data_IF_082376731057
#
_entry.id   IF_082376731057
#
_cell.length_a   1.000
_cell.length_b   1.000
_cell.length_c   1.000
_cell.angle_alpha   90.00
_cell.angle_beta   90.00
_cell.angle_gamma   90.00
#
_symmetry.space_group_name_H-M   'P 1'
#
loop_
_entity.id
_entity.type
_entity.pdbx_description
1 polymer ?
#
# COMPACT_ATOMS: atom_id res chain seq x y z
N UNK A 1 20.90 17.71 20.96
CA UNK A 1 20.65 17.81 19.21
C UNK A 1 21.03 16.51 19.11
N UNK A 2 20.00 15.28 18.41
CA UNK A 2 20.38 13.85 18.31
C UNK A 2 21.55 13.32 17.21
N UNK A 3 22.06 12.51 17.98
CA UNK A 3 23.25 11.71 16.74
C UNK A 3 22.79 11.28 14.81
N UNK A 4 21.30 11.17 15.27
CA UNK A 4 20.90 10.97 14.31
C UNK A 4 19.18 11.37 13.85
N UNK A 5 18.80 11.25 12.79
CA UNK A 5 17.54 11.81 12.93
C UNK A 5 16.67 11.26 11.22
N UNK A 6 15.74 10.74 11.23
CA UNK A 6 15.33 10.12 9.80
C UNK A 6 14.29 11.33 9.48
N UNK A 7 13.54 12.06 8.69
CA UNK A 7 12.98 12.41 7.42
C UNK A 7 11.91 11.76 6.26
N UNK A 8 10.54 11.88 6.60
CA UNK A 8 10.34 10.62 5.58
C UNK A 8 9.32 11.84 5.14
N UNK A 9 8.80 12.53 3.71
CA UNK A 9 7.73 12.81 2.75
C UNK A 9 7.64 12.34 1.72
N UNK A 10 6.16 12.32 0.52
CA UNK A 10 6.28 12.17 0.09
C UNK A 10 7.07 12.25 -1.40
N UNK A 11 7.26 11.71 -2.19
CA UNK A 11 8.06 12.25 -3.43
C UNK A 11 7.32 13.71 -4.14
N UNK A 12 6.67 14.02 -4.29
CA UNK A 12 6.14 15.03 -4.56
C UNK A 12 6.78 16.42 -3.84
N UNK A 13 7.27 16.25 -2.63
CA UNK A 13 8.32 17.39 -2.26
C UNK A 13 9.31 17.68 -3.30
N UNK A 14 9.62 17.15 -3.90
CA UNK A 14 11.14 16.88 -4.99
C UNK A 14 10.84 18.38 -6.07
N UNK A 15 9.39 18.17 -6.21
CA UNK A 15 8.98 19.25 -7.82
C UNK A 15 8.24 20.47 -6.86
N UNK A 16 7.70 20.39 -5.38
CA UNK A 16 7.49 21.36 -4.94
C UNK A 16 8.20 22.50 -4.98
N UNK A 17 7.60 23.81 -5.19
CA UNK A 17 7.75 25.18 -5.02
C UNK A 17 7.32 26.18 -3.71
N UNK A 18 8.02 26.72 -3.51
CA UNK A 18 7.06 28.18 -2.73
C UNK A 18 7.73 29.21 -3.07
N UNK A 19 7.10 30.22 -3.41
CA UNK A 19 7.61 31.65 -3.88
C UNK A 19 8.44 31.67 -5.29
N UNK A 20 8.09 30.36 -6.67
CA UNK A 20 9.06 29.79 -7.65
C UNK A 20 10.32 28.90 -7.16
N UNK A 21 11.07 28.79 -6.10
CA UNK A 21 12.10 28.43 -5.62
C UNK A 21 11.81 26.93 -5.68
N UNK A 22 12.38 25.61 -5.66
CA UNK A 22 12.80 24.68 -5.30
C UNK A 22 12.70 24.31 -3.51
N UNK A 23 11.54 24.02 -2.46
CA UNK A 23 11.75 23.60 -1.17
C UNK A 23 12.59 22.32 -1.24
N UNK A 24 12.66 21.50 -1.85
CA UNK A 24 13.33 20.85 -1.30
C UNK A 24 14.84 21.32 -0.79
N UNK A 25 15.59 22.19 -1.60
CA UNK A 25 17.03 22.26 -1.82
C UNK A 25 17.67 23.32 -0.45
N UNK A 26 16.30 24.27 0.22
CA UNK A 26 15.62 25.01 1.21
C UNK A 26 16.28 24.06 2.48
N UNK A 27 14.92 22.81 2.57
CA UNK A 27 14.73 21.65 3.80
C UNK A 27 16.42 20.91 3.48
N UNK A 28 17.09 20.94 2.50
CA UNK A 28 18.25 20.34 2.88
C UNK A 28 19.40 21.36 3.72
N UNK A 29 19.12 22.56 2.72
CA UNK A 29 20.27 23.65 3.70
C UNK A 29 19.68 23.88 5.21
N UNK A 30 18.26 23.99 5.77
CA UNK A 30 18.19 23.99 6.96
C UNK A 30 18.40 22.75 7.74
N UNK A 31 18.20 21.20 7.48
CA UNK A 31 18.31 20.07 7.95
C UNK A 31 20.03 19.90 7.98
N UNK A 32 20.82 20.48 7.40
CA UNK A 32 22.27 20.26 7.51
C UNK A 32 22.77 21.68 8.62
N UNK A 33 22.06 22.54 8.96
CA UNK A 33 22.31 23.30 9.99
C UNK A 33 21.28 23.70 10.96
N UNK A 34 20.31 23.02 11.32
CA UNK A 34 19.10 23.75 12.23
C UNK A 34 19.07 24.82 12.92
N UNK A 35 19.97 24.91 13.63
CA UNK A 35 20.31 26.15 15.09
C UNK A 35 21.36 26.81 14.35
N UNK A 36 21.67 26.88 13.05
CA UNK A 36 22.94 27.80 12.81
C UNK A 36 24.25 28.14 13.33
N UNK A 37 24.43 26.93 14.70
CA UNK A 37 25.08 26.25 15.17
C UNK A 37 26.76 25.61 14.38
N UNK A 38 27.59 25.16 15.85
CA UNK A 38 28.66 25.07 15.26
C UNK A 38 28.30 22.92 14.82
N UNK A 39 27.37 22.51 15.23
CA UNK A 39 26.89 20.96 15.19
C UNK A 39 26.24 21.18 13.79
N UNK A 40 26.33 20.32 12.94
CA UNK A 40 25.97 20.03 11.51
C UNK A 40 25.33 18.77 11.54
N UNK A 41 24.69 18.51 10.14
CA UNK A 41 24.48 17.18 9.81
C UNK A 41 25.20 16.64 8.37
N UNK A 42 25.18 15.81 8.52
CA UNK A 42 25.48 15.18 7.13
C UNK A 42 24.33 14.25 6.64
N UNK A 43 23.19 14.96 5.81
CA UNK A 43 22.10 14.41 5.34
C UNK A 43 22.47 13.26 3.94
N UNK A 44 22.54 11.99 4.41
CA UNK A 44 22.35 10.94 3.54
C UNK A 44 21.72 9.78 3.24
N UNK A 45 21.74 9.37 1.62
CA UNK A 45 20.80 8.48 1.71
C UNK A 45 20.67 7.33 2.34
N UNK A 46 19.48 6.25 1.88
CA UNK A 46 19.72 4.76 2.83
C UNK A 46 19.64 4.61 1.25
N UNK A 47 19.19 4.01 0.24
CA UNK A 47 19.77 3.41 -0.99
C UNK A 47 20.68 3.41 -1.95
N UNK A 48 20.90 4.57 -1.84
CA UNK A 48 22.37 5.27 -3.01
C UNK A 48 23.34 6.04 -2.22
N UNK A 49 24.84 5.10 -2.45
CA UNK A 49 26.58 5.76 -1.96
C UNK A 49 25.86 7.54 -2.76
N UNK A 50 27.05 8.35 -2.48
CA UNK A 50 27.14 9.68 -2.69
C UNK A 50 27.83 9.37 -4.34
N UNK A 51 27.48 10.79 -5.04
CA UNK A 51 27.87 10.82 -6.88
C UNK A 51 29.18 11.12 -6.16
N UNK A 52 29.42 11.82 -5.27
CA UNK A 52 30.91 12.92 -4.92
C UNK A 52 30.80 13.01 -3.57
N UNK A 53 31.66 13.90 -3.43
CA UNK A 53 32.00 14.16 -1.83
C UNK A 53 32.93 15.21 -1.96
N UNK A 54 32.43 16.66 -1.57
CA UNK A 54 32.91 18.32 -1.62
C UNK A 54 33.15 18.30 0.20
N UNK A 55 33.46 19.90 0.02
CA UNK A 55 34.31 20.65 1.49
C UNK A 55 32.96 20.48 2.55
N UNK A 56 31.97 19.93 1.99
CA UNK A 56 30.34 20.34 2.89
C UNK A 56 29.58 18.93 3.21
N UNK A 57 30.47 18.01 2.15
CA UNK A 57 29.86 16.08 2.94
C UNK A 57 29.61 15.45 1.34
N UNK A 58 29.23 14.51 1.82
CA UNK A 58 28.41 13.57 0.94
C UNK A 58 27.63 14.61 -0.11
N UNK A 59 27.46 14.53 -1.62
CA UNK A 59 26.93 15.25 -2.64
C UNK A 59 25.53 13.72 -3.17
N UNK A 60 24.60 14.47 -3.14
CA UNK A 60 23.31 13.71 -3.51
C UNK A 60 22.47 14.44 -4.73
N UNK A 61 21.64 14.17 -5.19
CA UNK A 61 20.72 14.53 -6.22
C UNK A 61 19.30 14.03 -5.51
N UNK A 62 18.15 14.92 -5.71
CA UNK A 62 16.99 14.88 -4.62
C UNK A 62 16.63 13.24 -5.29
N UNK A 63 16.43 12.93 -5.69
CA UNK A 63 16.14 11.36 -6.34
C UNK A 63 16.54 10.51 -5.67
N UNK A 64 18.24 10.38 -5.08
CA UNK A 64 18.84 9.74 -4.88
C UNK A 64 18.15 9.51 -3.28
N UNK A 65 17.35 10.31 -2.99
CA UNK A 65 16.53 9.82 -1.77
C UNK A 65 15.27 8.82 -1.59
N UNK A 66 15.15 9.01 -3.04
CA UNK A 66 13.55 7.84 -3.20
C UNK A 66 13.72 6.31 -2.42
N UNK A 67 13.07 6.30 -1.75
CA UNK A 67 12.91 4.82 -1.09
C UNK A 67 11.59 4.43 -1.78
N UNK A 68 11.76 2.86 -2.61
CA UNK A 68 10.77 2.19 -3.05
C UNK A 68 10.82 1.13 -2.14
N UNK A 69 9.37 0.99 -1.26
CA UNK A 69 9.37 0.02 -0.36
C UNK A 69 9.49 -1.48 -0.70
N UNK A 70 9.07 -1.64 -2.36
CA UNK A 70 8.77 -2.94 -3.21
C UNK A 70 10.14 -3.63 -3.71
N UNK A 71 11.08 -2.60 -3.46
CA UNK A 71 12.32 -3.62 -3.40
C UNK A 71 13.25 -3.71 -2.19
N UNK A 72 12.56 -3.54 -1.15
CA UNK A 72 12.45 -4.20 0.48
C UNK A 72 12.13 -4.99 0.73
N UNK A 73 10.99 -5.54 0.30
CA UNK A 73 10.31 -6.75 0.65
C UNK A 73 9.18 -6.12 1.35
N UNK A 74 8.70 -4.78 1.43
CA UNK A 74 7.04 -4.60 1.63
C UNK A 74 6.35 -4.85 0.06
N UNK A 75 5.30 -5.43 0.53
CA UNK A 75 4.52 -6.13 -0.26
C UNK A 75 3.53 -4.79 -1.11
N UNK A 76 3.85 -3.59 -1.16
CA UNK A 76 3.18 -2.04 -1.76
C UNK A 76 4.48 -1.45 -2.26
N UNK A 77 4.09 -0.70 -3.95
CA UNK A 77 4.86 0.13 -4.29
C UNK A 77 4.67 1.28 -3.70
N UNK A 78 5.10 1.28 -2.63
CA UNK A 78 4.89 2.63 -2.03
C UNK A 78 6.39 3.36 -2.17
N UNK A 79 6.57 4.85 -3.07
CA UNK A 79 7.86 5.29 -2.96
C UNK A 79 7.77 7.05 -2.42
N UNK A 80 8.73 6.81 -1.18
CA UNK A 80 8.88 8.32 -0.43
C UNK A 80 10.39 8.96 -0.40
N UNK A 81 10.39 10.07 -0.13
CA UNK A 81 11.74 10.40 0.08
C UNK A 81 12.33 10.77 1.28
N UNK A 82 13.12 9.69 1.44
CA UNK A 82 13.67 9.10 3.13
C UNK A 82 14.88 10.15 3.36
N UNK A 83 15.55 10.74 3.98
CA UNK A 83 16.53 11.70 4.47
C UNK A 83 16.76 10.59 5.89
N UNK A 84 18.52 10.38 5.82
CA UNK A 84 19.25 10.39 7.30
C UNK A 84 19.80 11.42 7.82
N UNK A 85 19.98 12.32 8.43
CA UNK A 85 20.77 13.19 8.69
C UNK A 85 21.76 12.09 10.45
N UNK A 86 23.05 12.53 9.82
CA UNK A 86 23.81 12.25 11.00
C UNK A 86 24.99 13.35 11.29
N UNK A 87 24.72 13.51 12.59
CA UNK A 87 25.39 14.66 13.29
C UNK A 87 26.86 14.43 12.69
N UNK A 88 27.70 15.83 12.20
CA UNK A 88 29.25 16.12 11.74
C UNK A 88 30.70 15.23 12.37
N UNK A 89 30.17 15.08 13.55
CA UNK A 89 31.27 14.24 14.71
C UNK A 89 30.88 13.23 14.50
N UNK A 90 30.30 12.32 13.90
CA UNK A 90 30.16 10.79 13.44
C UNK A 90 30.59 10.86 12.25
N UNK A 91 31.92 9.75 12.15
CA UNK A 91 31.97 10.24 10.57
C UNK A 91 31.23 8.67 9.78
N UNK A 92 30.55 9.20 8.94
CA UNK A 92 29.82 8.02 8.08
C UNK A 92 30.60 7.75 6.66
N UNK A 93 30.22 6.23 6.66
CA UNK A 93 31.04 5.26 6.35
C UNK A 93 29.93 4.22 5.21
N UNK A 94 30.30 3.94 3.85
CA UNK A 94 29.54 3.53 2.92
C UNK A 94 29.93 2.07 2.92
N UNK A 95 29.65 1.19 2.21
CA UNK A 95 28.17 1.21 2.05
C UNK A 95 27.46 0.73 3.20
N UNK A 96 27.89 0.71 4.77
CA UNK A 96 27.23 0.23 5.58
C UNK A 96 26.01 1.07 6.35
N UNK A 97 25.62 2.17 5.92
CA UNK A 97 24.42 2.54 6.19
C UNK A 97 23.39 2.58 4.92
N UNK A 98 23.33 1.60 3.92
CA UNK A 98 22.59 1.43 2.74
C UNK A 98 21.75 0.19 3.31
N UNK A 99 20.51 0.17 2.98
CA UNK A 99 19.62 -0.98 3.33
C UNK A 99 20.04 -1.38 2.07
N UNK A 100 19.76 -3.00 2.76
CA UNK A 100 19.97 -4.19 1.66
C UNK A 100 18.10 -4.57 1.13
N UNK A 101 18.54 -4.47 -0.22
CA UNK A 101 17.51 -5.11 -0.68
C UNK A 101 17.07 -6.40 -0.70
N UNK A 102 15.74 -6.48 -0.91
CA UNK A 102 15.05 -8.40 -0.70
C UNK A 102 13.84 -8.35 -1.81
N UNK A 103 13.60 -9.28 -1.82
CA UNK A 103 12.75 -9.94 -2.59
C UNK A 103 11.35 -9.76 -2.55
N UNK A 104 11.09 -9.33 -4.14
CA UNK A 104 9.67 -8.38 -4.01
C UNK A 104 8.68 -9.39 -3.27
N UNK A 105 7.57 -8.76 -3.21
CA UNK A 105 6.36 -9.69 -2.37
C UNK A 105 4.88 -8.91 -3.14
N UNK A 106 4.12 -9.89 -3.60
CA UNK A 106 3.43 -9.73 -4.28
C UNK A 106 1.76 -9.99 -3.98
N UNK A 107 0.49 -9.15 -3.83
CA UNK A 107 -0.88 -9.19 -3.17
C UNK A 107 -1.19 -10.64 -3.12
N UNK A 108 -0.85 -11.26 -4.43
CA UNK A 108 -1.28 -12.80 -3.84
C UNK A 108 -0.76 -13.71 -3.02
N UNK A 109 0.45 -13.70 -2.60
CA UNK A 109 1.16 -14.02 -1.63
C UNK A 109 0.72 -13.18 -0.20
N UNK A 110 0.62 -12.36 0.17
CA UNK A 110 -0.13 -11.62 1.25
C UNK A 110 -1.42 -11.96 1.49
N UNK A 111 -2.37 -11.72 0.74
CA UNK A 111 -3.57 -12.22 1.02
C UNK A 111 -4.45 -12.93 0.75
N UNK A 112 -3.73 -13.93 -0.29
CA UNK A 112 -4.40 -14.91 -1.25
C UNK A 112 -4.94 -16.42 0.10
N UNK A 113 -4.23 -16.40 1.30
CA UNK A 113 -4.94 -17.32 2.30
C UNK A 113 -5.79 -16.40 3.40
N UNK A 114 -6.19 -15.24 2.64
CA UNK A 114 -7.44 -15.11 4.24
C UNK A 114 -8.64 -15.42 3.47
N UNK A 115 -9.67 -15.28 4.79
CA UNK A 115 -10.75 -15.71 4.55
C UNK A 115 -11.63 -15.03 3.60
N UNK A 116 -12.20 -15.54 2.27
CA UNK A 116 -13.16 -14.82 1.08
C UNK A 116 -14.29 -14.04 1.91
N UNK A 117 -14.19 -13.11 1.26
CA UNK A 117 -15.44 -12.24 2.09
C UNK A 117 -16.37 -11.78 0.52
N UNK A 118 -17.60 -11.51 1.30
CA UNK A 118 -18.08 -10.47 0.06
C UNK A 118 -18.36 -9.12 1.01
N UNK A 119 -18.98 -8.36 -0.14
CA UNK A 119 -19.44 -6.87 0.55
C UNK A 119 -20.75 -6.86 1.02
N UNK A 120 -20.91 -5.71 1.91
CA UNK A 120 -22.26 -5.70 2.28
C UNK A 120 -23.12 -5.04 0.88
N UNK A 121 -24.35 -5.09 0.94
CA UNK A 121 -25.32 -3.92 0.40
C UNK A 121 -25.41 -2.51 0.80
N UNK A 122 -25.33 -1.53 0.21
CA UNK A 122 -25.45 -0.50 0.64
C UNK A 122 -26.94 -0.23 0.69
N UNK A 123 -27.65 -0.67 -0.04
CA UNK A 123 -29.18 -0.46 -0.36
C UNK A 123 -30.16 -1.98 -0.60
N UNK A 124 -31.29 -1.71 -0.11
CA UNK A 124 -32.50 -2.88 -0.47
C UNK A 124 -31.86 -4.16 0.82
N UNK A 125 -31.47 -5.06 0.84
CA UNK A 125 -31.83 -6.46 1.97
C UNK A 125 -30.16 -6.62 1.76
N UNK A 126 -29.48 -6.92 2.73
CA UNK A 126 -28.40 -7.34 2.97
C UNK A 126 -28.04 -8.46 3.31
N UNK A 127 -28.16 -9.67 2.23
CA UNK A 127 -28.79 -10.73 2.18
C UNK A 127 -27.06 -11.60 1.61
N UNK A 128 -26.46 -12.60 2.22
CA UNK A 128 -25.86 -13.53 1.48
C UNK A 128 -26.26 -13.80 -0.26
N UNK A 129 -27.84 -14.25 -0.26
CA UNK A 129 -28.36 -15.08 -1.37
C UNK A 129 -28.30 -13.72 -2.33
N UNK A 130 -28.71 -12.56 -1.94
CA UNK A 130 -29.09 -11.07 -2.55
C UNK A 130 -27.71 -11.06 -3.36
N UNK A 131 -26.91 -10.74 -2.30
CA UNK A 131 -25.41 -10.26 -2.92
C UNK A 131 -24.60 -11.20 -3.83
N UNK A 132 -25.05 -12.39 -3.44
CA UNK A 132 -24.70 -13.68 -4.51
C UNK A 132 -25.38 -13.31 -5.71
N UNK A 133 -26.74 -13.32 -5.94
CA UNK A 133 -27.10 -13.41 -7.04
C UNK A 133 -27.28 -12.11 -7.52
N UNK A 134 -26.53 -10.77 -6.98
CA UNK A 134 -26.26 -9.61 -8.18
C UNK A 134 -24.91 -9.82 -8.51
N UNK A 135 -23.79 -10.17 -7.30
CA UNK A 135 -22.41 -10.85 -8.40
C UNK A 135 -22.83 -11.16 -9.51
N UNK A 136 -23.32 -12.71 -9.20
CA UNK A 136 -23.42 -13.39 -10.27
C UNK A 136 -23.65 -12.97 -11.79
N UNK A 137 -24.56 -12.34 -11.76
CA UNK A 137 -25.39 -11.59 -12.95
C UNK A 137 -23.71 -10.65 -13.24
N UNK A 138 -23.45 -9.60 -12.22
CA UNK A 138 -22.15 -8.75 -12.50
C UNK A 138 -21.06 -9.46 -13.20
N UNK A 139 -20.69 -10.72 -12.32
CA UNK A 139 -19.43 -11.52 -12.96
C UNK A 139 -19.84 -11.96 -14.16
N UNK A 140 -20.77 -12.75 -14.82
CA UNK A 140 -21.32 -13.14 -16.03
C UNK A 140 -21.65 -11.66 -17.20
N UNK A 141 -22.37 -10.67 -16.45
CA UNK A 141 -22.03 -9.41 -17.32
C UNK A 141 -20.55 -9.24 -17.84
N UNK A 142 -19.36 -8.94 -17.12
CA UNK A 142 -18.59 -8.78 -17.07
C UNK A 142 -17.31 -9.75 -18.03
N UNK A 143 -17.59 -11.26 -17.67
CA UNK A 143 -17.67 -12.46 -18.19
C UNK A 143 -17.41 -12.15 -20.21
N UNK A 144 -18.55 -11.62 -20.33
CA UNK A 144 -19.38 -11.56 -21.46
C UNK A 144 -18.45 -10.59 -22.35
N UNK A 145 -18.55 -9.18 -21.61
CA UNK A 145 -17.33 -7.79 -21.80
C UNK A 145 -16.37 -7.84 -22.28
N UNK A 146 -15.75 -9.27 -21.27
CA UNK A 146 -13.72 -9.46 -21.90
C UNK A 146 -14.19 -10.88 -22.57
N UNK A 147 -14.79 -11.58 -22.89
CA UNK A 147 -14.82 -12.68 -24.08
C UNK A 147 -13.85 -13.57 -23.03
N UNK A 148 -14.43 -13.59 -21.49
CA UNK A 148 -14.24 -15.08 -21.17
C UNK A 148 -15.56 -16.04 -20.38
N UNK A 149 -15.49 -17.25 -20.37
CA UNK A 149 -15.66 -18.21 -20.10
C UNK A 149 -16.38 -18.46 -18.62
N UNK A 150 -17.49 -17.48 -18.10
CA UNK A 150 -17.86 -17.51 -17.00
C UNK A 150 -17.88 -18.80 -16.02
N UNK A 151 -17.83 -19.70 -16.64
CA UNK A 151 -17.89 -21.36 -16.24
C UNK A 151 -16.46 -21.06 -15.06
N UNK A 152 -15.47 -20.66 -15.99
CA UNK A 152 -14.10 -20.77 -15.09
C UNK A 152 -14.03 -19.74 -14.21
N UNK A 153 -14.89 -18.58 -14.18
CA UNK A 153 -15.11 -17.49 -12.98
C UNK A 153 -15.77 -17.85 -11.98
N UNK A 154 -16.70 -18.63 -12.52
CA UNK A 154 -17.77 -19.16 -11.10
C UNK A 154 -17.25 -20.95 -10.31
N UNK A 155 -16.51 -21.01 -11.07
CA UNK A 155 -16.00 -22.57 -10.48
C UNK A 155 -15.84 -22.31 -9.16
N UNK A 156 -15.49 -21.14 -8.22
CA UNK A 156 -15.45 -21.37 -7.14
C UNK A 156 -16.58 -20.68 -6.58
N UNK A 157 -17.30 -21.42 -5.58
CA UNK A 157 -18.60 -20.72 -4.57
C UNK A 157 -18.13 -19.42 -4.13
N UNK A 158 -18.86 -18.48 -4.60
CA UNK A 158 -19.26 -16.89 -3.89
C UNK A 158 -19.43 -17.23 -2.29
N UNK A 159 -18.65 -16.30 -1.99
CA UNK A 159 -18.34 -16.12 -0.21
C UNK A 159 -19.56 -15.73 0.35
N UNK A 160 -20.34 -15.84 1.35
CA UNK A 160 -21.20 -15.55 2.04
C UNK A 160 -21.25 -14.42 3.00
N UNK A 161 -19.66 -14.66 4.01
CA UNK A 161 -19.52 -14.07 5.01
C UNK A 161 -18.96 -12.37 4.72
N UNK A 162 -19.56 -11.30 5.79
CA UNK A 162 -18.31 -10.27 5.45
C UNK A 162 -17.49 -9.89 6.32
N UNK A 163 -17.28 -11.14 6.32
CA UNK A 163 -15.87 -10.97 8.15
C UNK A 163 -16.63 -10.62 9.41
N UNK A 164 -15.68 -9.98 10.03
CA UNK A 164 -16.36 -9.23 11.14
C UNK A 164 -14.86 -8.66 12.55
N UNK A 165 -15.06 -8.16 13.43
CA UNK A 165 -14.04 -7.29 14.12
C UNK A 165 -12.82 -8.88 14.47
N UNK A 166 -13.58 -9.72 14.38
CA UNK A 166 -12.88 -10.91 15.16
C UNK A 166 -13.11 -12.06 14.03
N UNK A 167 -12.36 -12.96 13.80
CA UNK A 167 -12.49 -14.13 13.04
C UNK A 167 -11.60 -15.06 12.88
N UNK A 168 -12.10 -15.88 13.87
CA UNK A 168 -11.33 -17.45 14.28
C UNK A 168 -10.73 -18.45 12.58
N UNK A 169 -9.46 -17.65 12.31
CA UNK A 169 -9.17 -18.85 11.15
C UNK A 169 -7.36 -18.90 11.62
N UNK A 170 -6.97 -20.23 11.40
CA UNK A 170 -5.74 -20.62 11.26
C UNK A 170 -5.35 -20.44 10.38
N UNK A 171 -3.40 -20.06 10.22
CA UNK A 171 -2.96 -20.36 8.78
C UNK A 171 -3.01 -19.13 7.96
N UNK A 172 -3.44 -18.04 8.45
CA UNK A 172 -3.93 -16.97 7.03
C UNK A 172 -2.64 -16.38 6.52
N UNK A 173 -1.45 -16.79 7.08
CA UNK A 173 0.02 -16.50 6.22
C UNK A 173 0.36 -17.37 5.37
N UNK A 174 0.62 -17.17 4.27
CA UNK A 174 1.09 -18.27 2.86
C UNK A 174 2.58 -18.76 3.33
N UNK A 175 2.31 -19.85 2.92
CA UNK A 175 4.18 -20.44 3.56
C UNK A 175 5.00 -19.79 1.77
N UNK A 176 4.16 -18.94 0.78
CA UNK A 176 4.96 -18.43 0.06
C UNK A 176 5.21 -17.26 0.00
N UNK A 177 5.10 -16.26 1.76
CA UNK A 177 6.01 -15.72 2.22
C UNK A 177 7.18 -15.54 2.21
N UNK A 178 8.22 -14.39 2.09
CA UNK A 178 10.08 -14.81 2.69
C UNK A 178 9.18 -14.84 3.96
N UNK A 179 10.57 -15.56 4.54
CA UNK A 179 10.81 -15.54 6.48
C UNK A 179 10.61 -14.65 6.65
N UNK A 180 10.98 -13.64 6.63
CA UNK A 180 11.01 -12.57 7.67
C UNK A 180 9.79 -11.76 7.79
N UNK A 181 9.44 -11.58 6.39
CA UNK A 181 7.90 -11.06 6.67
C UNK A 181 6.90 -11.74 7.17
N UNK A 182 6.98 -13.10 6.81
CA UNK A 182 5.82 -14.25 7.29
C UNK A 182 6.41 -13.96 9.20
N UNK A 183 7.08 -13.47 9.79
CA UNK A 183 7.77 -13.85 11.19
C UNK A 183 7.61 -12.86 11.84
N UNK A 184 7.71 -11.32 10.76
CA UNK A 184 7.17 -10.53 10.88
C UNK A 184 5.62 -9.99 11.34
N UNK A 185 5.12 -10.82 10.91
CA UNK A 185 3.48 -10.74 10.35
C UNK A 185 3.09 -11.43 11.47
N UNK A 186 3.13 -12.64 11.72
CA UNK A 186 3.01 -13.62 12.68
C UNK A 186 2.82 -13.23 14.43
N UNK A 187 1.52 -13.37 15.15
CA UNK A 187 1.11 -13.94 16.47
C UNK A 187 1.15 -14.91 16.41
N UNK A 188 1.42 -15.88 17.57
CA UNK A 188 1.27 -17.46 17.24
C UNK A 188 0.37 -17.37 18.48
N UNK A 189 -0.07 -15.85 19.33
CA UNK A 189 -0.92 -16.16 20.33
C UNK A 189 -2.59 -15.57 19.68
N UNK A 190 -2.19 -14.95 18.68
CA UNK A 190 -3.66 -14.95 17.74
C UNK A 190 -4.14 -15.83 17.16
N UNK A 191 -5.17 -16.56 17.12
CA UNK A 191 -5.89 -17.89 16.67
C UNK A 191 -7.12 -17.43 15.92
N UNK A 192 -6.44 -16.04 14.69
CA UNK A 192 -7.64 -15.32 14.18
C UNK A 192 -7.00 -13.95 13.55
N UNK A 193 -7.93 -13.62 12.89
CA UNK A 193 -8.22 -12.01 12.42
C UNK A 193 -8.81 -10.92 12.87
N UNK A 194 -8.33 -9.99 13.24
CA UNK A 194 -8.79 -8.58 14.15
C UNK A 194 -9.18 -7.89 12.85
N UNK A 195 -10.36 -7.01 12.50
CA UNK A 195 -10.47 -6.01 11.75
C UNK A 195 -10.89 -6.71 10.28
N UNK A 196 -11.34 -7.63 10.12
CA UNK A 196 -11.55 -8.23 8.65
C UNK A 196 -12.45 -8.05 7.96
N UNK A 197 -13.09 -6.99 8.07
CA UNK A 197 -14.35 -7.09 7.75
C UNK A 197 -15.09 -5.86 6.90
N UNK A 198 -16.41 -6.18 5.78
CA UNK A 198 -16.30 -5.26 4.70
C UNK A 198 -17.05 -4.50 4.94
N UNK A 199 -17.10 -3.50 4.06
CA UNK A 199 -17.71 -1.98 3.89
C UNK A 199 -19.13 -2.74 3.12
N UNK A 200 -20.40 -1.95 3.63
CA UNK A 200 -21.23 -1.74 2.24
C UNK A 200 -21.25 -1.32 0.91
N UNK A 201 -21.67 -1.43 -0.43
CA UNK A 201 -21.50 -1.48 -1.25
C UNK A 201 -22.52 -1.06 -2.60
N UNK A 202 -22.60 0.18 -2.97
CA UNK A 202 -23.90 0.28 -4.36
C UNK A 202 -23.97 -1.30 -5.22
N UNK A 203 -24.67 -1.02 -6.06
CA UNK A 203 -25.09 -2.69 -7.12
C UNK A 203 -24.23 -2.31 -7.58
N UNK A 204 -24.17 -0.61 -8.21
CA UNK A 204 -23.54 -0.47 -9.85
C UNK A 204 -21.84 -0.76 -9.06
N UNK A 205 -21.19 -0.45 -7.85
CA UNK A 205 -20.33 -0.84 -7.56
C UNK A 205 -19.76 -1.94 -7.82
N UNK A 206 -20.56 -3.26 -7.22
CA UNK A 206 -20.38 -4.17 -7.34
C UNK A 206 -20.30 -4.47 -8.76
N UNK A 207 -20.97 -4.26 -9.55
CA UNK A 207 -20.96 -4.49 -11.30
C UNK A 207 -19.58 -3.88 -12.06
N UNK A 208 -18.83 -2.61 -11.90
CA UNK A 208 -17.62 -2.33 -11.89
C UNK A 208 -16.53 -3.06 -11.25
N UNK A 209 -17.30 -3.34 -9.35
CA UNK A 209 -16.05 -3.80 -9.54
C UNK A 209 -15.50 -5.52 -10.03
N UNK A 210 -16.61 -6.09 -10.56
CA UNK A 210 -16.76 -7.29 -11.03
C UNK A 210 -15.65 -7.14 -12.57
N UNK A 211 -16.06 -6.32 -12.80
CA UNK A 211 -15.29 -6.18 -14.26
C UNK A 211 -13.89 -5.54 -14.18
N UNK A 212 -13.57 -4.89 -12.89
CA UNK A 212 -12.05 -4.04 -12.80
C UNK A 212 -11.50 -5.15 -12.09
N UNK A 213 -11.82 -6.36 -11.43
CA UNK A 213 -11.05 -7.29 -10.73
C UNK A 213 -11.00 -8.06 -11.76
N UNK A 214 -11.84 -9.05 -12.65
CA UNK A 214 -11.58 -9.94 -13.94
C UNK A 214 -10.80 -9.50 -14.52
N UNK A 215 -10.86 -8.19 -14.86
CA UNK A 215 -9.48 -7.37 -16.26
C UNK A 215 -8.36 -7.46 -15.36
N UNK A 216 -8.41 -7.13 -14.13
CA UNK A 216 -7.03 -7.33 -13.34
C UNK A 216 -6.27 -8.53 -13.54
N UNK A 217 -7.34 -9.41 -13.28
CA UNK A 217 -6.78 -11.03 -13.18
C UNK A 217 -6.16 -11.42 -14.65
N UNK A 218 -6.87 -11.22 -15.72
CA UNK A 218 -6.82 -11.26 -17.22
C UNK A 218 -5.50 -10.81 -17.61
N UNK A 219 -5.19 -9.15 -17.52
CA UNK A 219 -4.18 -8.69 -18.16
C UNK A 219 -3.32 -8.29 -17.37
N UNK A 220 -2.80 -8.41 -16.04
CA UNK A 220 -2.09 -8.05 -14.70
C UNK A 220 -1.94 -6.46 -14.90
N UNK A 221 -2.90 -5.69 -15.05
CA UNK A 221 -3.14 -4.25 -14.39
C UNK A 221 -4.74 -3.45 -14.54
N UNK A 222 -4.94 -2.86 -14.15
CA UNK A 222 -6.47 -1.72 -14.19
C UNK A 222 -6.56 -1.84 -15.37
N UNK A 223 -7.97 -1.45 -15.68
CA UNK A 223 -8.24 -0.97 -16.66
C UNK A 223 -8.54 0.37 -16.70
N UNK A 224 -8.22 1.56 -17.35
CA UNK A 224 -8.97 2.85 -17.89
C UNK A 224 -9.66 2.99 -17.87
N UNK A 225 -10.27 4.28 -17.62
CA UNK A 225 -11.56 4.74 -18.11
C UNK A 225 -12.24 4.53 -19.37
N UNK A 226 -11.81 4.71 -20.01
CA UNK A 226 -11.56 4.79 -22.19
C UNK A 226 -11.93 3.25 -22.28
N UNK A 227 -11.11 2.03 -21.67
CA UNK A 227 -11.53 0.95 -21.35
C UNK A 227 -12.85 -0.23 -20.70
N UNK A 228 -13.34 0.96 -20.12
CA UNK A 228 -14.95 0.89 -19.60
C UNK A 228 -15.54 0.61 -20.50
N UNK A 229 -16.89 -0.39 -20.45
CA UNK A 229 -17.62 -0.22 -21.51
C UNK A 229 -18.51 0.89 -20.47
N UNK A 230 -19.48 1.34 -21.71
CA UNK A 230 -20.72 2.71 -21.47
C UNK A 230 -21.67 2.42 -20.36
N UNK A 231 -22.31 1.31 -20.13
CA UNK A 231 -22.94 1.04 -19.26
C UNK A 231 -22.70 0.80 -17.84
N UNK A 232 -20.61 0.77 -17.54
CA UNK A 232 -20.43 0.84 -16.26
C UNK A 232 -20.00 2.10 -15.81
N UNK A 233 -20.05 2.97 -16.80
CA UNK A 233 -19.03 4.61 -16.34
C UNK A 233 -19.80 5.06 -15.14
N UNK A 234 -19.49 5.89 -14.99
CA UNK A 234 -19.85 6.62 -13.32
C UNK A 234 -20.69 7.48 -13.98
N UNK A 235 -21.34 7.54 -13.20
CA UNK A 235 -22.46 9.07 -13.49
C UNK A 235 -21.55 10.18 -13.00
N UNK A 236 -20.64 11.03 -13.42
CA UNK A 236 -19.89 12.56 -12.91
C UNK A 236 -19.33 13.32 -13.81
N UNK A 237 -19.52 14.38 -13.63
CA UNK A 237 -18.92 15.27 -14.58
C UNK A 237 -17.41 15.56 -15.35
N UNK A 238 -16.88 14.98 -14.52
CA UNK A 238 -15.42 14.51 -15.30
C UNK A 238 -14.89 13.73 -15.50
N UNK A 239 -15.68 12.49 -15.70
CA UNK A 239 -15.40 11.16 -16.93
C UNK A 239 -15.18 11.73 -17.86
N UNK A 240 -15.42 12.79 -18.64
CA UNK A 240 -14.83 13.26 -20.14
C UNK A 240 -13.58 14.56 -19.76
N UNK A 241 -13.50 14.52 -19.09
CA UNK A 241 -12.48 16.16 -18.59
C UNK A 241 -10.99 15.44 -18.69
N UNK A 242 -10.90 13.85 -18.81
CA UNK A 242 -9.56 13.13 -18.91
C UNK A 242 -8.82 13.53 -17.31
N UNK A 243 -9.50 14.09 -16.51
CA UNK A 243 -8.81 13.91 -14.69
C UNK A 243 -9.59 12.89 -14.29
N UNK A 244 -9.97 12.04 -14.71
CA UNK A 244 -11.01 10.73 -14.12
C UNK A 244 -10.21 9.53 -14.40
N UNK A 245 -9.13 9.44 -15.24
CA UNK A 245 -8.76 8.43 -16.10
C UNK A 245 -8.89 6.80 -15.41
N UNK A 246 -8.11 7.39 -14.17
CA UNK A 246 -7.40 6.14 -13.12
C UNK A 246 -8.40 5.70 -11.79
N UNK A 247 -9.56 6.17 -11.63
CA UNK A 247 -10.13 5.88 -10.39
C UNK A 247 -10.57 4.52 -9.82
N UNK A 248 -10.63 3.58 -10.58
CA UNK A 248 -11.45 2.32 -10.57
C UNK A 248 -9.67 0.96 -10.21
N UNK A 249 -9.35 0.88 -9.63
CA UNK A 249 -8.09 0.29 -9.28
C UNK A 249 -8.14 -1.48 -8.57
N UNK A 250 -8.04 -2.26 -9.23
CA UNK A 250 -8.05 -3.78 -8.64
C UNK A 250 -6.48 -3.54 -8.21
N UNK A 251 -5.81 -4.14 -7.08
CA UNK A 251 -4.71 -4.88 -6.59
C UNK A 251 -4.74 -5.96 -7.22
N UNK A 252 -3.67 -6.19 -8.23
CA UNK A 252 -3.51 -7.52 -9.35
C UNK A 252 -2.66 -8.33 -8.24
N UNK A 253 -2.83 -9.51 -8.36
CA UNK A 253 -1.83 -10.69 -7.43
C UNK A 253 -0.73 -10.92 -7.55
N UNK A 254 -0.19 -10.71 -8.82
CA UNK A 254 0.94 -11.36 -9.25
C UNK A 254 2.01 -9.60 -9.06
N UNK A 255 1.60 -8.77 -8.39
CA UNK A 255 2.57 -7.30 -8.39
C UNK A 255 2.20 -7.16 -6.58
N UNK A 256 3.29 -6.05 -6.18
CA UNK A 256 3.13 -5.42 -5.19
C UNK A 256 1.51 -4.65 -5.48
N UNK A 257 1.17 -4.31 -4.35
CA UNK A 257 0.23 -3.18 -4.00
C UNK A 257 0.63 -2.16 -4.42
N UNK A 258 -0.48 -1.38 -5.45
CA UNK A 258 -0.65 0.37 -5.00
C UNK A 258 -0.49 0.92 -3.85
N UNK A 259 0.24 1.95 -3.94
CA UNK A 259 0.32 2.79 -2.45
C UNK A 259 -1.21 3.10 -1.75
N UNK A 260 -1.21 2.17 -0.47
CA UNK A 260 -2.12 2.33 0.20
C UNK A 260 -2.34 3.88 1.21
N UNK A 261 -3.28 4.57 0.50
CA UNK A 261 -3.27 6.20 1.03
C UNK A 261 -4.52 6.08 1.90
N UNK A 262 -4.50 7.40 3.02
CA UNK A 262 -5.68 7.23 3.66
C UNK A 262 -7.14 7.91 2.65
N UNK A 263 -7.08 7.77 1.17
CA UNK A 263 -8.00 8.01 0.64
C UNK A 263 -8.84 6.41 0.24
N UNK A 264 -8.17 5.40 1.24
CA UNK A 264 -8.75 4.25 0.87
C UNK A 264 -10.43 4.39 2.38
N UNK A 265 -10.41 5.00 2.92
CA UNK A 265 -11.46 5.57 4.08
C UNK A 265 -12.90 6.37 3.48
N UNK A 266 -12.53 7.23 2.10
CA UNK A 266 -13.66 7.34 1.33
C UNK A 266 -14.47 6.81 0.58
N UNK A 267 -13.88 6.23 -0.28
CA UNK A 267 -14.35 4.92 -1.18
C UNK A 267 -13.11 3.95 -1.37
N UNK A 268 -13.89 2.96 -2.22
CA UNK A 268 -12.84 1.46 -2.27
C UNK A 268 -12.26 1.17 -3.78
N UNK A 269 -12.89 2.29 -4.65
CA UNK A 269 -12.35 2.36 -6.02
C UNK A 269 -10.78 2.18 -6.66
N UNK A 270 -10.25 3.12 -5.81
CA UNK A 270 -8.59 2.57 -5.68
C UNK A 270 -7.86 1.62 -5.35
N UNK A 271 -9.06 0.49 -3.98
CA UNK A 271 -8.27 -0.09 -3.80
C UNK A 271 -9.35 -1.43 -3.73
N UNK A 272 -10.04 -2.15 -4.80
CA UNK A 272 -10.53 -3.06 -5.12
C UNK A 272 -9.76 -4.69 -5.50
N UNK A 273 -10.48 -5.79 -4.26
CA UNK A 273 -10.09 -6.58 -3.92
C UNK A 273 -9.46 -7.75 -5.44
N UNK A 274 -7.99 -8.17 -5.61
CA UNK A 274 -7.44 -9.24 -6.81
C UNK A 274 -8.49 -10.03 -7.30
N UNK A 275 -9.39 -10.84 -6.47
CA UNK A 275 -10.22 -11.65 -6.68
C UNK A 275 -11.29 -11.47 -7.24
N UNK A 276 -12.15 -11.97 -8.24
CA UNK A 276 -13.23 -11.66 -8.45
C UNK A 276 -14.23 -11.77 -8.19
N UNK A 277 -14.30 -13.30 -7.25
CA UNK A 277 -15.38 -13.80 -7.10
C UNK A 277 -15.50 -12.72 -5.51
N UNK A 278 -14.75 -11.90 -4.90
CA UNK A 278 -15.22 -11.33 -3.89
C UNK A 278 -15.43 -9.56 -4.17
N UNK A 279 -15.39 -9.21 -5.61
CA UNK A 279 -15.51 -7.91 -5.92
C UNK A 279 -16.05 -6.75 -4.91
N UNK A 280 -14.62 -6.53 -4.10
CA UNK A 280 -15.03 -5.46 -3.17
C UNK A 280 -13.62 -5.12 -3.16
N UNK A 281 -14.55 -3.90 -2.06
CA UNK A 281 -12.48 -2.96 -1.97
C UNK A 281 -12.11 -4.09 -0.23
N UNK A 282 -11.01 -3.58 -0.64
CA UNK A 282 -10.30 -4.32 0.99
C UNK A 282 -10.68 -3.97 2.27
N UNK A 283 -10.75 -4.58 3.14
CA UNK A 283 -10.70 -3.95 4.86
C UNK A 283 -9.55 -4.06 5.36
N UNK A 284 -9.57 -3.40 6.30
CA UNK A 284 -8.44 -2.47 7.29
C UNK A 284 -7.60 -3.75 7.57
N UNK A 285 -7.67 -4.66 7.65
CA UNK A 285 -6.69 -6.02 8.07
C UNK A 285 -5.98 -6.30 6.74
N UNK A 286 -6.58 -6.49 5.41
CA UNK A 286 -5.83 -6.45 4.44
C UNK A 286 -5.03 -5.08 3.75
N UNK A 287 -5.30 -3.97 3.98
CA UNK A 287 -4.47 -3.02 4.02
C UNK A 287 -3.71 -2.34 4.84
N UNK A 288 -3.89 -3.46 6.70
CA UNK A 288 -3.23 -3.20 7.43
C UNK A 288 -1.32 -4.07 6.64
N UNK A 289 -2.04 -5.59 6.22
CA UNK A 289 -0.93 -6.75 5.47
C UNK A 289 -0.30 -5.82 4.78
N UNK A 290 -0.86 -5.08 3.57
CA UNK A 290 0.26 -4.35 2.79
C UNK A 290 1.03 -3.50 2.86
N UNK A 291 0.95 -3.22 4.23
CA UNK A 291 0.97 -2.04 4.87
C UNK A 291 2.37 -2.60 6.08
N UNK A 292 2.16 -4.15 6.06
CA UNK A 292 3.11 -4.96 6.98
C UNK A 292 3.00 -4.37 8.44
N UNK A 293 1.47 -3.97 8.77
CA UNK A 293 1.03 -4.05 10.27
C UNK A 293 1.41 -5.62 10.82
N UNK A 294 1.57 -5.81 11.67
CA UNK A 294 1.66 -6.97 12.63
C UNK A 294 0.12 -7.53 12.40
N UNK A 295 0.04 -9.05 12.69
CA UNK A 295 -1.44 -9.28 12.86
C UNK A 295 -2.06 -8.74 14.09
N UNK A 296 -1.50 -8.81 14.89
CA UNK A 296 -1.86 -8.35 16.30
C UNK A 296 -2.11 -6.67 16.54
N UNK A 297 -1.82 -6.36 15.41
CA UNK A 297 -1.72 -4.62 15.62
C UNK A 297 -3.66 -3.97 15.26
N UNK A 298 -3.81 -3.53 16.73
CA UNK A 298 -5.19 -3.24 16.61
C UNK A 298 -5.18 -1.60 16.56
N UNK A 299 -6.24 -1.11 15.17
CA UNK A 299 -6.21 0.00 14.88
C UNK A 299 -7.65 0.36 15.37
N UNK A 300 -7.49 1.79 16.72
CA UNK A 300 -8.54 2.45 17.67
C UNK A 300 -9.64 2.90 16.45
N UNK A 301 -10.69 3.08 17.15
CA UNK A 301 -11.82 3.97 16.47
C UNK A 301 -13.04 3.02 15.28
N UNK A 302 -12.92 4.31 14.66
CA UNK A 302 -14.40 4.05 13.52
C UNK A 302 -13.99 2.85 12.50
N UNK A 303 -14.01 2.36 11.35
CA UNK A 303 -13.18 1.97 10.35
C UNK A 303 -13.00 3.38 9.34
N UNK A 304 -13.66 4.22 9.37
CA UNK A 304 -12.65 5.02 8.64
C UNK A 304 -11.16 5.86 9.11
N UNK A 305 -11.45 6.10 10.23
CA UNK A 305 -10.13 6.42 11.39
C UNK A 305 -8.96 5.41 11.21
N UNK A 306 -9.48 3.81 11.33
CA UNK A 306 -8.58 2.56 10.91
C UNK A 306 -7.92 2.73 10.03
N UNK A 307 -8.99 3.24 8.98
CA UNK A 307 -7.99 3.30 7.76
C UNK A 307 -7.40 4.57 6.85
N UNK A 308 -7.57 6.07 7.59
CA UNK A 308 -6.46 6.48 7.67
C UNK A 308 -5.04 6.21 8.86
N UNK A 309 -5.35 5.75 10.10
CA UNK A 309 -4.23 5.13 10.38
C UNK A 309 -3.66 4.47 9.67
N UNK A 310 -4.32 3.63 8.62
CA UNK A 310 -3.06 2.65 7.94
C UNK A 310 -2.41 3.18 6.90
N UNK A 311 -3.19 3.78 6.09
CA UNK A 311 -2.55 4.84 4.77
C UNK A 311 -1.83 6.36 5.17
N UNK A 312 -1.71 6.47 6.61
CA UNK A 312 -0.71 7.38 6.69
C UNK A 312 0.12 7.18 7.05
N UNK A 313 0.62 5.44 7.80
CA UNK A 313 1.98 5.39 8.14
C UNK A 313 3.05 4.90 7.12
N UNK A 314 4.06 4.78 7.68
CA UNK A 314 5.13 4.34 7.17
C UNK A 314 5.26 2.99 7.14
N UNK A 315 5.79 1.65 6.46
CA UNK A 315 5.29 0.48 6.75
C UNK A 315 5.75 -0.11 7.81
N UNK A 316 5.36 -0.40 8.94
CA UNK A 316 6.33 -0.70 10.26
C UNK A 316 7.37 -1.64 9.96
N UNK A 317 7.69 -3.00 8.89
CA UNK A 317 8.82 -3.48 8.66
C UNK A 317 9.90 -2.63 7.33
N UNK A 318 9.34 -1.83 7.05
CA UNK A 318 10.63 -0.67 6.56
C UNK A 318 10.76 0.36 7.59
N UNK A 319 10.15 0.49 8.52
CA UNK A 319 10.84 1.26 9.59
C UNK A 319 12.01 0.62 10.57
N UNK A 320 11.26 -0.58 10.72
CA UNK A 320 12.34 -1.41 11.80
C UNK A 320 13.73 -1.59 11.09
N UNK A 321 13.53 -2.34 9.46
CA UNK A 321 14.47 -2.32 8.82
C UNK A 321 15.55 -0.83 9.16
N UNK A 322 15.11 0.55 8.90
CA UNK A 322 15.64 1.88 8.87
C UNK A 322 16.16 1.78 10.13
N UNK A 323 15.38 1.58 11.17
CA UNK A 323 15.90 1.61 12.71
C UNK A 323 16.93 0.54 13.38
N UNK A 324 16.95 -0.22 12.72
CA UNK A 324 17.79 -1.49 13.07
C UNK A 324 18.87 -1.43 12.24
N UNK A 325 19.21 -0.42 11.20
CA UNK A 325 20.62 -0.14 10.51
C UNK A 325 20.82 1.33 11.19
N UNK A 326 20.38 1.87 11.54
CA UNK A 326 20.62 3.41 12.05
C UNK A 326 21.26 2.38 13.49
N UNK A 327 20.62 1.73 14.17
CA UNK A 327 21.13 1.46 15.65
C UNK A 327 22.42 0.50 15.34
N UNK A 328 22.59 -0.51 14.23
CA UNK A 328 23.86 -1.06 14.34
C UNK A 328 25.09 -0.05 13.70
N UNK A 329 24.73 0.92 13.14
CA UNK A 329 26.00 1.83 12.25
C UNK A 329 26.39 2.70 13.89
N UNK A 330 25.89 3.03 14.99
CA UNK A 330 25.75 4.15 16.21
C UNK A 330 25.98 2.99 16.92
N UNK A 331 26.25 1.74 16.96
CA UNK A 331 26.75 1.38 18.27
C UNK A 331 27.95 0.73 17.52
N UNK A 332 28.56 0.56 16.25
CA UNK A 332 29.93 0.23 15.79
C UNK A 332 30.97 1.60 16.41
N UNK A 333 30.66 2.21 16.33
CA UNK A 333 31.28 3.71 16.96
C UNK A 333 31.63 4.23 17.98
#
# INVERSE_FOLDING_TARGET
EPAAFVMENVKGILSSRINGKPIFDQILSDLKNPNGGDLKYNIVSLSNAPRSTDLFGPVFNGKDFIIKAEEYGIPQARHRVILLGIRSDIPVEYPQILLQKATEVNVGQVLGNMPKLRSGLSKGNDTPINWQNLATAALTNASAMLNVDVDKVLKNRLPESRGNKFIFSKKTLSNKLPKELKEWLADDNLNGLIQHETRGQMNTDIDRYCYVSLFGALYGRSPLISEFPKCLLPDHKNVHSGKFVDRFKSQVSNKPSKTVTSHIAKDSHAFIHFDPIQSRGLTVREAARLQTFPENYFFEGNRTQQYVQVGNAVPPLLAKKIGTLIAQFLLSK
#
